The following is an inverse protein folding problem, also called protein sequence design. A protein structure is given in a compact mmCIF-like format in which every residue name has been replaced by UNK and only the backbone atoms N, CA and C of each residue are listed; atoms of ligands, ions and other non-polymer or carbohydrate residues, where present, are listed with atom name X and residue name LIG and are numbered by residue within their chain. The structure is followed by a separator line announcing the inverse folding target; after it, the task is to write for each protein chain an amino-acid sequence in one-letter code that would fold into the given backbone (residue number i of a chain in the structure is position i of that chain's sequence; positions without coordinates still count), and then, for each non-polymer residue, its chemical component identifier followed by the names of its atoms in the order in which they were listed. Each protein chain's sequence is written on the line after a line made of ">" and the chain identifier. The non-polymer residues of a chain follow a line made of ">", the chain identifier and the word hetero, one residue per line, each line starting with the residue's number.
data_IF_312699968858
#
_entry.id   IF_312699968858
#
_cell.length_a   1.000
_cell.length_b   1.000
_cell.length_c   1.000
_cell.angle_alpha   90.00
_cell.angle_beta   90.00
_cell.angle_gamma   90.00
#
_symmetry.space_group_name_H-M   'P 1'
#
loop_
_entity.id
_entity.type
_entity.pdbx_description
1 polymer ?
#
# COMPACT_ATOMS: atom_id res chain seq x y z
N UNK A 1 8.10 10.42 -33.40
CA UNK A 1 9.39 10.03 -34.07
C UNK A 1 10.26 10.11 -33.03
N UNK A 2 11.03 8.43 -33.21
CA UNK A 2 11.60 7.90 -32.03
C UNK A 2 12.86 8.98 -31.04
N UNK A 3 13.43 10.20 -31.96
CA UNK A 3 13.91 10.80 -31.15
C UNK A 3 13.57 12.03 -30.00
N UNK A 4 12.24 12.50 -30.19
CA UNK A 4 11.03 13.15 -29.54
C UNK A 4 10.67 12.09 -28.49
N UNK A 5 10.84 11.27 -28.25
CA UNK A 5 10.19 10.25 -27.42
C UNK A 5 11.41 10.26 -26.48
N UNK A 6 12.61 10.42 -27.01
CA UNK A 6 13.91 9.42 -26.22
C UNK A 6 14.42 11.45 -25.46
N UNK A 7 14.17 12.61 -26.70
CA UNK A 7 14.37 13.57 -25.70
C UNK A 7 13.62 14.14 -24.67
N UNK A 8 12.44 13.84 -25.03
CA UNK A 8 11.12 14.06 -23.48
C UNK A 8 11.33 13.46 -22.57
N UNK A 9 12.24 11.96 -22.78
CA UNK A 9 11.99 11.36 -21.57
C UNK A 9 13.43 11.71 -20.67
N UNK A 10 14.20 12.20 -21.33
CA UNK A 10 15.46 12.56 -20.86
C UNK A 10 15.12 14.08 -19.90
N UNK A 11 14.56 14.81 -20.84
CA UNK A 11 14.09 16.63 -19.92
C UNK A 11 13.45 16.11 -18.74
N UNK A 12 12.24 14.50 -18.73
CA UNK A 12 11.54 14.74 -18.08
C UNK A 12 12.16 14.26 -16.50
N UNK A 13 13.13 13.05 -16.89
CA UNK A 13 13.91 12.14 -15.87
C UNK A 13 15.27 13.80 -15.57
N UNK A 14 15.48 14.39 -15.93
CA UNK A 14 16.53 15.63 -15.35
C UNK A 14 15.79 16.37 -14.57
N UNK A 15 14.34 16.80 -14.66
CA UNK A 15 13.67 17.48 -13.93
C UNK A 15 13.19 16.89 -12.86
N UNK A 16 12.86 15.58 -12.67
CA UNK A 16 12.32 14.49 -12.01
C UNK A 16 13.31 13.83 -11.05
N UNK A 17 14.89 14.35 -11.80
CA UNK A 17 15.76 13.92 -10.78
C UNK A 17 16.05 15.60 -9.70
N UNK A 18 16.22 16.72 -9.95
CA UNK A 18 15.48 17.68 -8.95
C UNK A 18 15.19 17.62 -8.06
N UNK A 19 13.43 17.24 -8.78
CA UNK A 19 12.84 17.50 -7.41
C UNK A 19 12.55 16.24 -6.77
N UNK A 20 13.19 14.99 -6.99
CA UNK A 20 13.33 13.65 -6.07
C UNK A 20 14.30 14.27 -4.99
N UNK A 21 15.19 14.90 -5.41
CA UNK A 21 16.17 15.21 -4.16
C UNK A 21 15.92 16.25 -3.25
N UNK A 22 14.69 17.21 -4.22
CA UNK A 22 13.89 18.48 -3.16
C UNK A 22 13.04 17.67 -2.13
N UNK A 23 12.45 16.47 -2.72
CA UNK A 23 11.27 15.56 -1.93
C UNK A 23 12.13 14.85 -0.98
N UNK A 24 13.09 14.67 -1.17
CA UNK A 24 13.68 13.68 -0.21
C UNK A 24 13.93 14.55 0.88
N UNK A 25 14.40 15.70 1.39
CA UNK A 25 14.66 16.45 2.08
C UNK A 25 13.20 16.86 2.44
N UNK A 26 12.59 16.99 2.16
CA UNK A 26 11.10 18.11 2.63
C UNK A 26 10.38 17.10 3.19
N UNK A 27 10.38 15.73 3.00
CA UNK A 27 9.52 14.68 3.54
C UNK A 27 10.44 13.61 4.37
N UNK A 28 11.71 14.24 4.63
CA UNK A 28 12.93 13.26 5.45
C UNK A 28 12.59 11.95 5.68
N UNK A 29 12.80 11.27 4.02
CA UNK A 29 12.95 10.36 3.82
C UNK A 29 14.25 9.79 3.63
N UNK A 30 13.70 8.81 4.08
CA UNK A 30 15.02 7.97 4.97
C UNK A 30 15.30 6.34 4.69
N UNK A 31 16.59 5.55 4.36
CA UNK A 31 16.76 4.48 4.13
C UNK A 31 17.09 4.10 2.70
N UNK A 32 16.66 3.22 2.13
CA UNK A 32 16.98 2.98 0.38
C UNK A 32 15.98 3.44 -0.42
N UNK A 33 16.39 3.83 -1.24
CA UNK A 33 15.16 5.06 -2.17
C UNK A 33 15.78 4.25 -3.10
N UNK A 34 14.90 4.15 -4.08
CA UNK A 34 14.47 3.38 -5.54
C UNK A 34 13.69 4.05 -6.24
N UNK A 35 14.65 5.11 -7.32
CA UNK A 35 13.72 6.21 -7.98
C UNK A 35 13.87 5.14 -9.51
N UNK A 36 12.51 4.44 -10.33
CA UNK A 36 12.43 4.00 -11.27
C UNK A 36 11.85 5.39 -12.55
N UNK A 37 13.51 5.88 -13.41
CA UNK A 37 13.39 6.59 -14.82
C UNK A 37 12.92 6.20 -15.87
N UNK A 38 12.42 7.23 -16.18
CA UNK A 38 11.56 6.40 -17.80
C UNK A 38 12.82 6.06 -18.91
N UNK A 39 12.96 5.32 -19.49
CA UNK A 39 13.53 4.34 -20.24
C UNK A 39 14.71 5.20 -21.30
N UNK A 40 15.56 5.35 -21.10
CA UNK A 40 16.67 6.19 -22.20
C UNK A 40 17.03 5.44 -22.70
N UNK A 41 17.88 5.25 -23.99
CA UNK A 41 18.23 4.19 -24.59
C UNK A 41 19.97 5.22 -24.88
N UNK A 42 20.12 5.88 -24.70
CA UNK A 42 21.62 6.87 -24.54
C UNK A 42 21.83 6.64 -23.56
N UNK A 43 23.21 6.30 -23.30
CA UNK A 43 24.04 6.45 -22.20
C UNK A 43 24.47 7.64 -21.59
N UNK A 44 24.72 8.14 -22.53
CA UNK A 44 25.14 9.65 -22.01
C UNK A 44 24.01 10.30 -21.36
N UNK A 45 22.81 10.15 -21.95
CA UNK A 45 21.54 11.14 -20.83
C UNK A 45 21.46 9.77 -19.80
N UNK A 46 21.71 8.54 -19.59
CA UNK A 46 21.72 8.05 -18.41
C UNK A 46 22.88 8.47 -17.52
N UNK A 47 23.46 8.70 -17.92
CA UNK A 47 25.06 9.29 -17.04
C UNK A 47 24.39 10.72 -16.75
N UNK A 48 23.81 12.01 -17.64
CA UNK A 48 23.91 12.81 -17.30
C UNK A 48 22.57 13.25 -15.56
N UNK A 49 21.52 12.65 -16.40
CA UNK A 49 20.73 12.15 -15.07
C UNK A 49 21.06 11.74 -13.60
N UNK A 50 21.81 10.77 -13.86
CA UNK A 50 22.45 10.25 -12.66
C UNK A 50 23.84 11.31 -12.06
N UNK A 51 24.49 12.05 -12.46
CA UNK A 51 24.86 13.01 -12.09
C UNK A 51 24.37 14.13 -11.61
N UNK A 52 23.15 14.71 -12.33
CA UNK A 52 22.24 15.80 -12.11
C UNK A 52 21.65 15.16 -10.45
N UNK A 53 21.23 14.04 -10.29
CA UNK A 53 20.17 13.66 -9.15
C UNK A 53 21.98 12.92 -8.26
N UNK A 54 22.70 13.08 -8.10
CA UNK A 54 24.10 13.32 -7.58
C UNK A 54 24.25 14.56 -6.65
N UNK A 55 23.92 15.47 -7.67
CA UNK A 55 24.58 16.27 -7.15
C UNK A 55 23.91 17.43 -6.62
N UNK A 56 22.52 17.37 -7.29
CA UNK A 56 21.47 17.85 -6.07
C UNK A 56 21.21 17.07 -4.53
N UNK A 57 21.70 15.66 -4.44
CA UNK A 57 22.05 15.61 -3.08
C UNK A 57 22.64 15.32 -2.39
N UNK A 58 24.12 15.81 -3.51
CA UNK A 58 25.00 16.36 -2.23
C UNK A 58 24.86 17.98 -1.51
N UNK A 59 24.02 18.50 -1.66
CA UNK A 59 23.53 19.69 -1.01
C UNK A 59 22.70 19.63 0.18
N UNK A 60 22.06 18.22 0.07
CA UNK A 60 21.61 17.80 1.53
C UNK A 60 22.93 17.13 2.90
N UNK A 61 22.16 17.79 3.98
CA UNK A 61 23.08 18.06 5.30
C UNK A 61 23.17 16.10 5.58
N UNK A 62 22.16 15.13 4.94
CA UNK A 62 22.49 13.92 5.12
C UNK A 62 23.54 13.21 4.73
N UNK A 63 23.47 12.03 5.59
CA UNK A 63 24.75 11.12 4.20
C UNK A 63 24.48 10.11 3.72
N UNK A 64 25.09 10.15 2.33
CA UNK A 64 23.84 9.84 1.37
C UNK A 64 24.99 9.16 0.40
N UNK A 65 24.59 7.54 -0.75
CA UNK A 65 25.27 7.03 -1.23
C UNK A 65 24.51 6.92 -2.81
N UNK A 66 25.07 7.12 -3.39
CA UNK A 66 24.44 6.88 -4.83
C UNK A 66 24.48 5.96 -5.88
N UNK A 67 23.98 5.41 -6.43
CA UNK A 67 24.46 4.16 -7.70
C UNK A 67 24.05 4.36 -8.54
N UNK A 68 24.24 3.79 -9.87
CA UNK A 68 24.07 4.29 -11.33
C UNK A 68 22.66 3.70 -11.23
N UNK A 69 22.03 4.54 -12.71
CA UNK A 69 21.11 3.66 -13.43
C UNK A 69 21.00 2.17 -13.97
N UNK A 70 20.67 1.07 -13.31
CA UNK A 70 20.91 -0.01 -13.70
C UNK A 70 19.81 -0.19 -15.29
N UNK A 71 20.26 -1.30 -15.64
CA UNK A 71 19.39 -2.05 -16.94
C UNK A 71 18.40 -2.19 -17.00
N UNK A 72 16.92 -1.42 -15.82
CA UNK A 72 16.15 -1.52 -15.52
C UNK A 72 15.72 -0.49 -15.46
N UNK A 73 16.36 0.76 -15.69
CA UNK A 73 16.12 2.27 -15.77
C UNK A 73 15.83 2.90 -14.12
N UNK A 74 16.19 1.50 -13.13
CA UNK A 74 16.26 1.89 -11.64
C UNK A 74 17.74 2.32 -11.32
N UNK A 75 17.53 3.60 -10.22
CA UNK A 75 18.78 3.94 -9.71
C UNK A 75 18.33 3.96 -7.91
N UNK A 76 19.10 3.63 -7.39
CA UNK A 76 18.89 3.66 -6.09
C UNK A 76 19.99 4.85 -5.24
N UNK A 77 19.60 5.14 -4.14
CA UNK A 77 20.49 5.71 -3.33
C UNK A 77 20.12 5.33 -1.93
N UNK A 78 20.81 5.74 -1.13
CA UNK A 78 20.63 6.00 0.51
C UNK A 78 20.33 6.86 1.35
N UNK A 79 19.97 7.11 2.27
CA UNK A 79 19.96 8.59 2.55
C UNK A 79 19.84 7.99 4.14
N UNK A 80 20.56 8.62 5.30
CA UNK A 80 20.25 8.88 6.57
C UNK A 80 19.34 9.54 7.26
N UNK A 81 18.45 8.83 7.91
CA UNK A 81 17.18 10.38 8.31
C UNK A 81 17.77 10.98 9.33
N UNK A 82 17.12 12.54 9.37
CA UNK A 82 17.92 13.44 10.04
C UNK A 82 16.51 13.97 11.44
N UNK A 83 15.53 13.39 11.11
CA UNK A 83 14.47 13.95 12.20
C UNK A 83 13.45 12.81 12.04
N UNK A 84 11.82 13.72 12.47
CA UNK A 84 10.79 12.49 12.45
C UNK A 84 9.96 12.96 10.85
N UNK A 85 10.57 13.33 10.39
CA UNK A 85 9.66 13.96 9.23
C UNK A 85 8.21 14.97 9.47
N UNK A 86 7.74 16.10 8.33
CA UNK A 86 6.90 16.73 8.60
C UNK A 86 5.27 15.69 9.05
N UNK A 87 5.25 14.66 8.45
CA UNK A 87 4.21 13.98 8.07
C UNK A 87 3.97 13.26 9.63
N UNK A 88 5.20 12.81 10.47
CA UNK A 88 4.97 12.08 11.70
C UNK A 88 4.16 13.20 12.93
N UNK A 89 4.49 13.96 12.79
CA UNK A 89 3.67 14.80 14.01
C UNK A 89 2.68 15.51 13.68
N UNK A 90 2.29 15.59 12.46
CA UNK A 90 0.85 16.41 11.67
C UNK A 90 -0.02 15.27 11.48
N UNK A 91 0.17 13.89 11.29
CA UNK A 91 -0.61 13.36 10.94
C UNK A 91 -1.00 11.62 11.92
N UNK A 92 -1.70 11.07 11.45
CA UNK A 92 -2.29 9.97 12.13
C UNK A 92 -2.79 8.53 11.30
N UNK A 93 -2.35 7.41 11.21
CA UNK A 93 -2.61 6.63 9.72
C UNK A 93 -4.58 6.82 9.85
N UNK A 94 -4.93 6.50 9.01
CA UNK A 94 -6.05 6.75 8.25
C UNK A 94 -6.84 5.48 8.42
N UNK A 95 -8.10 5.38 9.85
CA UNK A 95 -8.51 4.66 10.47
C UNK A 95 -9.37 3.60 9.61
N UNK A 96 -10.10 4.19 8.38
CA UNK A 96 -10.47 3.19 7.55
C UNK A 96 -9.72 2.09 6.74
N UNK A 97 -8.23 3.03 5.72
CA UNK A 97 -7.54 1.85 5.44
C UNK A 97 -6.25 1.63 5.66
N UNK A 98 -5.78 1.86 7.21
CA UNK A 98 -4.61 2.24 8.03
C UNK A 98 -3.31 2.36 6.68
N UNK A 99 -3.53 3.31 5.73
CA UNK A 99 -2.27 3.91 5.17
C UNK A 99 -2.12 3.14 3.61
N UNK A 100 -3.30 2.40 3.82
CA UNK A 100 -3.36 1.08 2.14
C UNK A 100 -3.94 2.02 1.08
N UNK A 101 -4.49 3.19 1.58
CA UNK A 101 -5.23 3.80 -0.11
C UNK A 101 -6.39 3.23 -0.23
N UNK A 102 -6.62 1.59 0.01
CA UNK A 102 -7.48 0.91 -0.36
C UNK A 102 -8.57 0.72 0.58
N UNK A 103 -10.09 0.36 0.29
CA UNK A 103 -10.87 -0.45 1.08
C UNK A 103 -11.67 -1.46 0.52
N UNK A 104 -11.52 -2.60 1.64
CA UNK A 104 -12.33 -3.74 1.22
C UNK A 104 -13.70 -3.21 0.92
N UNK A 105 -14.28 -4.18 -0.35
CA UNK A 105 -15.48 -4.05 -0.65
C UNK A 105 -16.26 -5.21 -0.06
N UNK A 106 -17.45 -5.15 -0.08
CA UNK A 106 -18.85 -6.14 0.05
C UNK A 106 -18.15 -7.58 -0.24
N UNK A 107 -17.69 -8.15 -1.15
CA UNK A 107 -17.18 -9.24 -1.92
C UNK A 107 -15.89 -9.73 -0.95
N UNK A 108 -15.33 -8.98 -0.49
CA UNK A 108 -14.16 -9.26 0.39
C UNK A 108 -14.14 -9.68 2.03
N UNK A 109 -15.17 -9.00 2.31
CA UNK A 109 -16.39 -9.29 3.52
C UNK A 109 -16.59 -10.46 3.47
N UNK A 110 -17.38 -10.91 2.68
CA UNK A 110 -18.35 -12.12 2.40
C UNK A 110 -16.90 -13.10 2.62
N UNK A 111 -15.68 -13.27 1.75
CA UNK A 111 -14.76 -14.46 2.02
C UNK A 111 -13.82 -14.38 2.85
N UNK A 112 -14.00 -13.08 3.76
CA UNK A 112 -13.31 -13.26 5.04
C UNK A 112 -14.31 -14.05 6.05
N UNK A 113 -15.59 -13.66 5.70
CA UNK A 113 -16.54 -14.54 6.62
C UNK A 113 -16.61 -16.30 6.76
N UNK A 114 -16.62 -16.45 5.00
CA UNK A 114 -16.36 -17.79 4.77
C UNK A 114 -15.02 -18.49 5.01
N UNK A 115 -13.84 -17.64 4.89
CA UNK A 115 -12.59 -18.37 5.39
C UNK A 115 -12.79 -18.33 6.98
N UNK A 116 -13.17 -17.67 7.61
CA UNK A 116 -12.82 -18.10 9.02
C UNK A 116 -14.15 -19.11 9.59
N UNK A 117 -15.16 -19.42 8.64
CA UNK A 117 -15.96 -20.79 9.22
C UNK A 117 -15.71 -21.70 8.79
N UNK A 118 -14.88 -21.62 7.58
CA UNK A 118 -14.02 -22.61 7.39
C UNK A 118 -12.89 -23.40 8.44
N UNK A 119 -12.34 -22.39 8.77
CA UNK A 119 -11.03 -22.82 9.94
C UNK A 119 -12.15 -22.76 11.22
N UNK A 120 -13.02 -22.98 11.43
CA UNK A 120 -13.26 -23.27 13.13
C UNK A 120 -13.93 -24.84 12.84
N UNK A 121 -13.24 -26.06 13.90
CA UNK A 121 -13.71 -27.09 13.63
C UNK A 121 -14.83 -27.13 14.16
N UNK A 122 -15.33 -28.36 13.61
CA UNK A 122 -17.12 -28.29 14.39
C UNK A 122 -18.25 -27.53 14.44
N UNK A 123 -19.28 -28.17 14.62
CA UNK A 123 -20.27 -27.09 14.48
C UNK A 123 -20.42 -26.03 16.16
N UNK A 124 -20.32 -24.80 16.02
CA UNK A 124 -19.91 -23.62 17.02
C UNK A 124 -21.14 -23.05 16.64
N UNK A 125 -21.99 -21.78 18.20
CA UNK A 125 -22.64 -20.66 17.76
C UNK A 125 -21.31 -19.74 17.38
N UNK A 126 -21.43 -19.21 16.20
CA UNK A 126 -20.62 -18.11 15.97
C UNK A 126 -21.46 -16.64 15.80
N UNK A 127 -20.41 -15.64 16.47
CA UNK A 127 -21.18 -14.35 16.55
C UNK A 127 -20.44 -13.53 14.92
N UNK A 128 -21.26 -12.91 14.94
CA UNK A 128 -20.78 -11.99 13.70
C UNK A 128 -21.27 -10.79 13.26
N UNK A 129 -20.50 -9.59 14.17
CA UNK A 129 -20.92 -7.67 13.58
C UNK A 129 -20.18 -7.88 12.46
N UNK A 130 -20.97 -6.99 11.73
CA UNK A 130 -20.92 -6.46 10.39
C UNK A 130 -21.42 -5.54 9.88
N UNK A 131 -21.08 -4.45 9.00
CA UNK A 131 -21.81 -3.56 8.29
C UNK A 131 -23.45 -4.29 7.58
N UNK A 132 -23.91 -3.26 7.96
CA UNK A 132 -25.55 -3.44 7.38
C UNK A 132 -25.68 -4.02 6.37
N UNK A 133 -25.16 -3.95 5.24
CA UNK A 133 -24.99 -4.09 3.68
C UNK A 133 -24.25 -5.10 3.69
N UNK A 134 -23.44 -5.93 4.14
CA UNK A 134 -22.39 -6.84 4.30
C UNK A 134 -23.57 -7.92 5.13
N UNK A 135 -23.97 -7.44 6.21
CA UNK A 135 -24.79 -8.78 6.87
C UNK A 135 -26.06 -9.25 6.23
N UNK A 136 -26.50 -7.91 5.40
CA UNK A 136 -28.23 -8.44 4.77
C UNK A 136 -27.60 -9.41 3.47
N UNK A 137 -26.59 -9.03 2.95
CA UNK A 137 -26.38 -9.74 1.82
C UNK A 137 -25.67 -11.23 1.73
N UNK A 138 -25.17 -11.68 3.36
CA UNK A 138 -24.71 -12.91 3.92
C UNK A 138 -25.88 -13.67 4.36
N UNK A 139 -26.53 -12.72 4.72
CA UNK A 139 -28.54 -13.09 5.73
C UNK A 139 -29.28 -13.90 4.58
N UNK A 140 -28.92 -13.23 2.93
CA UNK A 140 -29.78 -13.92 1.81
C UNK A 140 -29.50 -15.31 1.33
N UNK A 141 -27.92 -15.43 1.53
CA UNK A 141 -27.15 -16.64 1.08
C UNK A 141 -26.89 -18.05 2.26
N UNK A 142 -28.18 -18.29 2.72
CA UNK A 142 -28.43 -18.93 3.75
C UNK A 142 -28.04 -20.59 3.60
N UNK A 143 -27.73 -20.99 2.20
CA UNK A 143 -27.44 -22.53 1.91
C UNK A 143 -26.03 -22.65 1.73
N UNK A 144 -25.40 -21.67 1.82
CA UNK A 144 -23.49 -21.66 2.25
C UNK A 144 -23.45 -22.15 3.40
N UNK A 145 -24.34 -21.50 4.57
CA UNK A 145 -24.13 -21.70 6.22
C UNK A 145 -24.27 -22.84 6.50
N UNK A 146 -25.76 -23.33 5.96
CA UNK A 146 -26.34 -24.71 6.72
C UNK A 146 -25.36 -25.58 6.06
N UNK A 147 -24.31 -25.71 5.43
CA UNK A 147 -23.48 -26.66 4.79
C UNK A 147 -22.22 -26.89 5.68
N UNK A 148 -21.74 -25.60 6.67
CA UNK A 148 -20.82 -25.78 7.70
C UNK A 148 -21.14 -26.32 8.62
N UNK A 149 -22.42 -26.27 9.09
CA UNK A 149 -22.93 -26.44 10.27
C UNK A 149 -23.10 -25.91 11.75
N UNK A 150 -22.60 -24.49 11.04
CA UNK A 150 -22.10 -23.39 12.44
C UNK A 150 -23.93 -22.90 12.71
N UNK A 151 -24.32 -22.39 13.61
CA UNK A 151 -25.11 -21.69 13.85
C UNK A 151 -24.85 -20.34 14.01
N UNK A 152 -25.26 -18.89 13.16
CA UNK A 152 -24.62 -17.92 13.34
C UNK A 152 -25.81 -16.72 13.60
N UNK A 153 -25.14 -15.69 14.81
CA UNK A 153 -25.64 -14.75 15.16
C UNK A 153 -25.11 -13.79 14.60
N UNK A 154 -25.83 -12.95 13.55
CA UNK A 154 -25.52 -11.41 13.32
C UNK A 154 -26.14 -10.34 14.11
N UNK A 155 -25.04 -9.00 13.96
CA UNK A 155 -25.24 -7.86 14.80
C UNK A 155 -24.90 -7.11 13.58
N UNK A 156 -25.80 -6.26 13.34
CA UNK A 156 -25.90 -4.83 12.16
C UNK A 156 -25.26 -3.79 12.96
N UNK A 157 -23.95 -3.45 11.87
CA UNK A 157 -23.40 -2.39 12.86
C UNK A 157 -22.69 -1.15 11.68
N UNK A 158 -23.34 -0.24 11.13
CA UNK A 158 -23.00 0.84 10.42
C UNK A 158 -21.56 1.25 10.83
N UNK A 159 -20.59 1.24 11.65
CA UNK A 159 -19.33 1.72 12.07
C UNK A 159 -18.15 0.42 11.64
N UNK A 160 -18.85 -0.30 11.35
CA UNK A 160 -17.64 -2.03 11.28
C UNK A 160 -17.78 -1.31 9.22
N UNK A 161 -16.39 -1.45 9.02
CA UNK A 161 -15.90 -1.73 7.61
C UNK A 161 -16.60 -2.63 7.15
N UNK A 162 -17.47 -2.29 5.43
CA UNK A 162 -18.06 -3.66 4.85
C UNK A 162 -17.37 -4.44 4.71
N UNK A 163 -16.07 -4.70 4.78
CA UNK A 163 -15.14 -5.49 4.14
C UNK A 163 -14.45 -6.26 5.20
N UNK A 164 -14.51 -5.62 6.62
CA UNK A 164 -13.63 -5.92 7.65
C UNK A 164 -14.64 -6.72 8.90
N UNK A 165 -15.69 -7.58 8.92
CA UNK A 165 -16.73 -7.80 9.93
C UNK A 165 -15.28 -8.53 11.06
N UNK A 166 -16.17 -8.18 12.29
CA UNK A 166 -15.84 -9.05 13.86
C UNK A 166 -16.40 -10.25 13.50
N UNK A 167 -15.55 -11.13 13.32
CA UNK A 167 -16.09 -12.81 13.94
C UNK A 167 -15.14 -13.10 15.05
N UNK A 168 -16.43 -14.07 15.99
CA UNK A 168 -16.17 -14.28 16.91
C UNK A 168 -16.67 -15.72 17.17
N UNK A 169 -16.20 -16.86 17.39
CA UNK A 169 -16.65 -18.36 17.67
C UNK A 169 -16.81 -18.30 19.01
N UNK A 170 -17.91 -18.86 19.88
CA UNK A 170 -18.51 -18.85 20.70
C UNK A 170 -18.57 -20.16 21.05
N UNK A 171 -18.87 -20.97 21.97
CA UNK A 171 -18.95 -22.43 22.81
C UNK A 171 -19.42 -23.61 21.45
N UNK A 172 -18.77 -24.78 21.37
CA UNK A 172 -18.87 -25.48 20.45
C UNK A 172 -20.57 -25.88 20.51
N UNK A 173 -21.01 -26.47 19.71
CA UNK A 173 -22.98 -26.91 19.80
C UNK A 173 -22.24 -28.23 20.58
N UNK A 174 -23.47 -28.45 21.43
CA UNK A 174 -23.17 -29.96 22.41
C UNK A 174 -23.77 -30.73 21.14
#
# INVERSE_FOLDING_TARGET
>A
DASNLEDTAFETNMLAAKEISRQARLRDLGGIIVVDFIDMRSSDHRRDVEVTLRDELMNDRARMKCGRIGSFGLMSFTRRRTGNGPLRPMSVPCRSCAGSGHWAQLEAGKFRILRKLRSIDGAHKVFIRAHTSLAAAMKRDTTTFKAMGHTIEWQDDIKVPVGDPIIQAQQPLA
#
